data_IF_901107851619
#
_entry.id   IF_901107851619
#
_cell.length_a   1.000
_cell.length_b   1.000
_cell.length_c   1.000
_cell.angle_alpha   90.00
_cell.angle_beta   90.00
_cell.angle_gamma   90.00
#
_symmetry.space_group_name_H-M   'P 1'
#
loop_
_entity.id
_entity.type
_entity.pdbx_description
1 polymer ?
#
# COMPACT_ATOMS: atom_id res chain seq x y z
N UNK A 1 33.63 -24.51 -31.99
CA UNK A 1 33.63 -24.11 -30.46
C UNK A 1 32.33 -23.35 -30.29
N UNK A 2 31.58 -22.85 -31.52
CA UNK A 2 29.92 -22.63 -31.39
C UNK A 2 29.03 -23.62 -30.78
N UNK A 3 29.20 -24.49 -31.62
CA UNK A 3 28.44 -26.07 -31.50
C UNK A 3 28.95 -27.05 -30.26
N UNK A 4 29.61 -26.74 -29.46
CA UNK A 4 30.05 -26.81 -27.91
C UNK A 4 29.52 -26.39 -27.38
N UNK A 5 29.62 -25.10 -27.07
CA UNK A 5 29.00 -24.15 -26.05
C UNK A 5 27.02 -24.20 -26.25
N UNK A 6 26.94 -24.40 -27.52
CA UNK A 6 24.97 -24.71 -27.71
C UNK A 6 24.81 -26.28 -26.61
N UNK A 7 25.75 -27.16 -26.80
CA UNK A 7 25.37 -28.32 -26.28
C UNK A 7 25.63 -28.34 -24.59
N UNK A 8 26.82 -27.61 -24.56
CA UNK A 8 26.89 -27.33 -22.96
C UNK A 8 26.01 -26.66 -22.07
N UNK A 9 25.53 -25.55 -22.92
CA UNK A 9 24.43 -24.48 -22.08
C UNK A 9 23.01 -25.71 -22.59
N UNK A 10 22.49 -26.68 -23.46
CA UNK A 10 21.57 -27.66 -22.98
C UNK A 10 21.42 -28.17 -22.18
N UNK A 11 22.99 -29.00 -22.13
CA UNK A 11 22.89 -30.18 -20.91
C UNK A 11 22.79 -29.19 -19.31
N UNK A 12 23.45 -27.91 -19.27
CA UNK A 12 22.91 -27.29 -17.74
C UNK A 12 21.50 -27.19 -17.90
N UNK A 13 21.10 -26.38 -18.83
CA UNK A 13 19.04 -26.64 -18.44
C UNK A 13 18.74 -27.80 -18.71
N UNK A 14 18.83 -29.02 -19.11
CA UNK A 14 18.21 -30.36 -19.20
C UNK A 14 19.29 -31.01 -17.64
N UNK A 15 19.62 -30.03 -16.97
CA UNK A 15 19.87 -30.77 -15.21
C UNK A 15 18.83 -30.55 -14.30
N UNK A 16 18.33 -32.14 -13.76
CA UNK A 16 17.07 -32.04 -13.15
C UNK A 16 17.13 -31.62 -11.58
N UNK A 17 18.56 -31.27 -11.48
CA UNK A 17 18.95 -31.23 -10.07
C UNK A 17 18.93 -29.71 -10.35
N UNK A 18 19.49 -28.87 -10.87
CA UNK A 18 18.81 -27.47 -11.08
C UNK A 18 17.42 -26.86 -11.42
N UNK A 19 16.95 -27.75 -12.43
CA UNK A 19 15.12 -27.43 -12.26
C UNK A 19 14.55 -27.84 -10.96
N UNK A 20 15.00 -28.91 -9.86
CA UNK A 20 14.12 -28.72 -8.65
C UNK A 20 15.01 -27.65 -7.65
N UNK A 21 16.05 -27.55 -8.21
CA UNK A 21 16.50 -25.81 -7.28
C UNK A 21 15.75 -24.81 -7.65
N UNK A 22 15.40 -24.53 -8.47
CA UNK A 22 14.82 -23.28 -9.43
C UNK A 22 13.18 -23.59 -8.85
N UNK A 23 13.13 -24.44 -9.29
CA UNK A 23 11.44 -24.86 -8.65
C UNK A 23 11.28 -24.73 -6.87
N UNK A 24 12.06 -24.88 -6.31
CA UNK A 24 12.06 -24.94 -5.04
C UNK A 24 12.13 -23.28 -4.47
N UNK A 25 13.06 -22.68 -5.58
CA UNK A 25 13.35 -21.39 -4.75
C UNK A 25 11.80 -20.41 -5.41
N UNK A 26 11.16 -20.87 -6.86
CA UNK A 26 10.31 -20.49 -7.18
C UNK A 26 9.16 -20.21 -6.00
N UNK A 27 9.14 -21.62 -5.80
CA UNK A 27 7.91 -22.13 -4.34
C UNK A 27 7.83 -20.93 -3.73
N UNK A 28 9.22 -20.92 -2.84
CA UNK A 28 9.69 -19.68 -1.27
C UNK A 28 9.30 -18.44 -1.55
N UNK A 29 9.80 -18.11 -3.14
CA UNK A 29 9.60 -16.46 -3.22
C UNK A 29 7.82 -16.50 -3.60
N UNK A 30 7.13 -17.45 -4.24
CA UNK A 30 5.78 -17.15 -4.53
C UNK A 30 4.99 -16.92 -2.92
N UNK A 31 5.61 -17.78 -1.68
CA UNK A 31 4.88 -18.26 -0.56
C UNK A 31 5.42 -16.96 -0.22
N UNK A 32 6.65 -16.18 -0.02
CA UNK A 32 6.98 -14.81 0.71
C UNK A 32 6.24 -13.77 0.19
N UNK A 33 5.58 -13.56 -1.36
CA UNK A 33 4.93 -12.63 -1.60
C UNK A 33 3.54 -12.64 -1.36
N UNK A 34 2.67 -14.04 -1.16
CA UNK A 34 1.90 -14.73 -0.88
C UNK A 34 1.47 -14.54 0.79
N UNK A 35 2.61 -14.38 1.79
CA UNK A 35 2.80 -13.83 3.03
C UNK A 35 2.30 -12.73 3.22
N UNK A 36 3.06 -11.89 2.45
CA UNK A 36 3.21 -10.39 2.04
C UNK A 36 1.33 -9.57 1.91
N UNK A 37 1.06 -10.31 0.98
CA UNK A 37 -0.05 -10.03 0.21
C UNK A 37 -1.17 -10.10 1.70
N UNK A 38 -1.43 -11.03 2.23
CA UNK A 38 -2.04 -11.67 3.58
C UNK A 38 -1.93 -11.03 4.87
N UNK A 39 -0.82 -10.24 5.24
CA UNK A 39 -0.60 -9.25 6.03
C UNK A 39 -1.19 -7.96 5.60
N UNK A 40 -0.99 -7.39 4.64
CA UNK A 40 -1.19 -6.29 4.39
C UNK A 40 -3.23 -6.43 4.28
N UNK A 41 -3.49 -7.35 3.96
CA UNK A 41 -5.11 -7.79 3.74
C UNK A 41 -5.72 -7.63 5.39
N UNK A 42 -5.04 -8.55 6.09
CA UNK A 42 -5.30 -8.32 7.93
C UNK A 42 -5.40 -6.91 8.08
N UNK A 43 -4.19 -6.03 7.93
CA UNK A 43 -4.21 -5.12 8.37
C UNK A 43 -5.59 -3.93 7.78
N UNK A 44 -5.47 -4.41 6.46
CA UNK A 44 -6.59 -3.47 5.96
C UNK A 44 -8.14 -4.11 6.50
N UNK A 45 -8.10 -5.51 6.94
CA UNK A 45 -9.52 -5.93 7.82
C UNK A 45 -9.28 -5.22 9.46
N UNK A 46 -8.40 -5.10 10.41
CA UNK A 46 -7.95 -4.39 10.91
C UNK A 46 -8.43 -3.14 11.09
N UNK A 47 -8.22 -2.15 10.76
CA UNK A 47 -8.43 -0.98 10.11
C UNK A 47 -10.15 -1.31 10.01
N UNK A 48 -10.87 -1.68 9.41
CA UNK A 48 -12.23 -2.07 9.34
C UNK A 48 -13.03 -2.20 10.73
N UNK A 49 -12.22 -3.13 11.62
CA UNK A 49 -12.83 -3.46 12.64
C UNK A 49 -12.50 -2.57 13.85
N UNK A 50 -11.57 -1.28 13.41
CA UNK A 50 -10.99 -0.73 14.08
C UNK A 50 -9.90 -0.79 15.79
N UNK A 51 -9.86 -2.18 14.95
CA UNK A 51 -8.20 -2.81 15.27
C UNK A 51 -7.15 -2.51 15.71
N UNK A 52 -6.88 -1.64 17.05
CA UNK A 52 -5.09 -1.15 16.33
C UNK A 52 -3.86 -2.24 16.72
N UNK A 53 -4.81 -3.62 17.78
CA UNK A 53 -3.67 -4.63 17.95
C UNK A 53 -3.39 -4.92 17.10
N UNK A 54 -4.39 -5.16 15.87
CA UNK A 54 -4.49 -5.99 14.99
C UNK A 54 -3.21 -5.99 14.02
N UNK A 55 -3.41 -4.23 13.51
CA UNK A 55 -1.98 -3.70 13.02
C UNK A 55 -0.97 -3.90 13.62
N UNK A 56 -0.89 -3.88 14.89
CA UNK A 56 0.95 -3.61 15.77
C UNK A 56 0.80 -5.38 15.61
N UNK A 57 0.56 -5.75 15.88
CA UNK A 57 1.03 -7.83 15.64
C UNK A 57 1.23 -7.83 14.12
N UNK A 58 0.56 -7.59 13.01
CA UNK A 58 1.10 -8.13 11.74
C UNK A 58 1.73 -7.07 11.22
N UNK A 59 2.33 -5.82 12.06
CA UNK A 59 3.50 -4.71 11.69
C UNK A 59 4.49 -5.74 12.38
N UNK A 60 4.49 -5.68 13.37
CA UNK A 60 5.58 -6.44 14.45
C UNK A 60 6.60 -7.72 14.15
N UNK A 61 5.47 -8.62 13.53
CA UNK A 61 6.20 -9.71 12.44
C UNK A 61 6.87 -9.81 11.32
N UNK A 62 7.26 -8.27 10.79
CA UNK A 62 7.75 -8.10 9.67
C UNK A 62 9.09 -6.82 10.12
N UNK A 63 10.01 -7.56 8.94
CA UNK A 63 11.49 -6.86 9.48
C UNK A 63 11.06 -4.95 8.64
N UNK A 64 11.81 -4.59 9.44
CA UNK A 64 11.70 -2.65 8.91
C UNK A 64 11.28 -2.08 7.53
N UNK A 65 11.99 -2.49 6.45
CA UNK A 65 11.72 -2.71 5.52
C UNK A 65 10.63 -2.66 4.82
N UNK A 66 10.40 -4.28 5.38
CA UNK A 66 8.96 -4.82 4.84
C UNK A 66 7.53 -4.31 5.33
N UNK A 67 7.66 -3.82 6.70
CA UNK A 67 6.60 -2.86 7.37
C UNK A 67 6.61 -1.98 6.62
N UNK A 68 7.45 -0.78 6.27
CA UNK A 68 7.19 0.55 5.07
C UNK A 68 6.82 0.22 4.05
N UNK A 69 7.44 -1.04 3.13
CA UNK A 69 6.46 -1.02 1.52
C UNK A 69 4.90 -1.89 2.27
N UNK A 70 4.65 -2.66 3.26
CA UNK A 70 3.42 -2.85 3.28
C UNK A 70 2.45 -1.70 4.20
N UNK A 71 2.99 -1.29 4.60
CA UNK A 71 2.19 0.35 5.24
C UNK A 71 2.26 1.47 4.16
N UNK A 72 3.02 1.57 3.18
CA UNK A 72 2.33 2.32 1.66
C UNK A 72 2.11 1.52 0.73
N UNK A 73 1.73 0.21 0.70
CA UNK A 73 1.23 -0.34 -0.47
C UNK A 73 -0.20 -0.13 -0.19
N UNK A 74 -0.96 -0.39 -1.72
CA UNK A 74 -1.98 0.44 -1.94
C UNK A 74 -2.95 -0.43 -3.03
N UNK A 75 -4.14 -0.78 -2.96
CA UNK A 75 -5.09 -1.24 -3.92
C UNK A 75 -6.12 -0.63 -4.97
N UNK A 76 -6.40 -0.61 -5.62
CA UNK A 76 -7.73 -0.31 -6.39
C UNK A 76 -8.96 -0.09 -5.69
N UNK A 77 -9.25 -0.97 -4.58
CA UNK A 77 -10.70 -1.40 -3.53
C UNK A 77 -10.28 -0.07 -2.27
N UNK A 78 -9.28 -0.23 -1.55
CA UNK A 78 -9.34 0.94 -0.34
C UNK A 78 -8.57 2.08 -0.10
N UNK A 79 -7.22 2.05 -1.55
CA UNK A 79 -6.11 2.37 -1.85
C UNK A 79 -4.84 2.40 -0.64
N UNK A 80 -4.12 3.21 0.10
CA UNK A 80 -3.22 2.94 1.08
C UNK A 80 -3.77 2.76 2.94
N UNK A 81 -3.27 1.89 3.55
CA UNK A 81 -3.99 2.12 4.81
C UNK A 81 -4.26 3.18 5.46
N UNK A 82 -3.28 4.43 5.00
CA UNK A 82 -3.81 5.99 5.30
C UNK A 82 -4.96 6.21 4.71
N UNK A 83 -5.07 6.04 3.41
CA UNK A 83 -6.13 6.37 2.87
C UNK A 83 -7.60 5.96 3.41
N UNK A 84 -7.79 4.45 3.95
CA UNK A 84 -8.12 3.74 4.43
C UNK A 84 -8.74 4.37 6.32
N UNK A 85 -7.66 4.80 6.97
CA UNK A 85 -7.72 5.35 8.15
C UNK A 85 -8.66 6.58 7.97
N UNK A 86 -8.20 7.38 7.37
CA UNK A 86 -8.73 8.64 7.17
C UNK A 86 -10.18 8.83 6.65
N UNK A 87 -10.45 7.73 5.51
CA UNK A 87 -12.00 7.52 5.61
C UNK A 87 -12.31 7.12 7.11
N UNK A 88 -12.11 6.22 7.36
CA UNK A 88 -12.85 5.46 8.76
C UNK A 88 -12.80 6.79 9.95
N UNK A 89 -12.40 7.80 9.76
CA UNK A 89 -12.22 9.03 10.79
C UNK A 89 -11.11 8.74 12.25
N UNK A 90 -10.55 7.83 11.55
CA UNK A 90 -9.37 6.79 12.93
C UNK A 90 -8.31 8.04 13.15
N UNK A 91 -8.73 8.59 14.36
CA UNK A 91 -7.27 9.94 14.43
C UNK A 91 -6.44 8.61 15.28
N UNK A 92 -7.00 7.44 15.80
CA UNK A 92 -5.66 6.96 16.71
C UNK A 92 -5.33 5.80 15.77
N UNK A 93 -5.59 5.05 14.48
CA UNK A 93 -5.60 4.19 13.53
C UNK A 93 -4.15 5.31 12.37
N UNK A 94 -4.65 6.44 12.24
CA UNK A 94 -4.38 7.48 11.23
C UNK A 94 -2.56 7.91 11.98
N UNK A 95 -2.80 7.73 13.00
CA UNK A 95 -1.35 8.30 13.60
C UNK A 95 -0.59 7.50 14.13
N UNK A 96 -0.94 5.79 14.35
CA UNK A 96 -0.05 5.40 14.54
C UNK A 96 0.73 5.05 13.15
N UNK A 97 -0.22 4.90 12.01
CA UNK A 97 0.82 4.66 10.37
C UNK A 97 1.70 5.58 10.33
N UNK A 98 1.19 6.97 10.61
CA UNK A 98 2.26 7.91 10.33
C UNK A 98 3.60 7.97 11.02
N UNK A 99 3.46 7.55 12.28
CA UNK A 99 4.46 7.09 13.25
C UNK A 99 5.22 6.03 12.51
N UNK A 100 4.75 5.18 12.17
CA UNK A 100 5.24 4.09 11.72
C UNK A 100 5.81 4.24 9.52
N UNK A 101 5.63 5.26 9.59
CA UNK A 101 6.24 6.02 8.14
C UNK A 101 5.14 5.84 6.88
N UNK A 102 3.68 5.34 7.47
CA UNK A 102 2.95 5.76 6.02
C UNK A 102 3.20 7.04 4.93
N UNK A 103 3.68 7.38 4.32
CA UNK A 103 3.38 8.37 3.51
C UNK A 103 2.23 9.44 3.31
N UNK A 104 2.02 10.39 3.81
CA UNK A 104 0.61 11.60 4.19
C UNK A 104 0.54 12.19 2.97
N UNK A 105 1.14 11.57 1.76
CA UNK A 105 1.13 12.66 0.37
C UNK A 105 0.68 11.12 -0.68
N UNK A 106 0.55 9.80 0.26
CA UNK A 106 -0.17 9.07 -1.23
C UNK A 106 -1.26 9.64 -1.84
N UNK A 107 -1.13 9.01 -2.93
CA UNK A 107 -1.99 9.30 -3.77
C UNK A 107 -2.65 8.06 -4.94
N UNK A 108 -3.85 8.14 -4.89
CA UNK A 108 -4.68 7.32 -4.99
C UNK A 108 -5.12 8.06 -6.89
N UNK A 109 -5.17 7.56 -7.90
CA UNK A 109 -5.72 7.94 -9.13
C UNK A 109 -7.23 7.67 -9.09
N UNK A 110 -8.44 8.67 -9.20
CA UNK A 110 -9.83 8.76 -9.09
C UNK A 110 -10.53 7.72 -9.83
N UNK A 111 -9.19 7.44 -11.14
CA UNK A 111 -10.34 6.48 -12.12
C UNK A 111 -10.16 4.92 -12.13
N UNK A 112 -8.65 4.77 -10.82
CA UNK A 112 -8.17 3.75 -10.53
C UNK A 112 -9.49 2.73 -9.46
N UNK A 113 -10.43 3.59 -8.98
CA UNK A 113 -11.20 2.88 -8.02
C UNK A 113 -12.31 2.28 -7.98
N UNK A 114 -12.68 1.11 -7.72
CA UNK A 114 -13.43 0.14 -7.71
C UNK A 114 -14.33 0.35 -6.42
N UNK A 115 -13.89 0.17 -5.43
CA UNK A 115 -14.82 0.18 -4.20
C UNK A 115 -14.87 1.04 -3.12
N UNK A 116 -14.21 1.64 -2.87
CA UNK A 116 -13.85 2.82 -1.64
C UNK A 116 -15.21 2.89 -1.54
N UNK A 117 -16.22 3.42 -0.70
CA UNK A 117 -17.65 4.38 -1.53
C UNK A 117 -17.29 5.73 -0.63
N UNK A 118 -16.80 6.63 -1.24
CA UNK A 118 -16.54 7.74 -1.29
C UNK A 118 -18.36 8.14 -1.22
N UNK A 119 -18.49 8.92 0.06
CA UNK A 119 -19.69 9.35 -0.37
C UNK A 119 -19.68 10.16 -1.59
N UNK A 120 -21.06 10.62 -1.36
CA UNK A 120 -21.49 11.40 -3.26
C UNK A 120 -20.53 12.83 -2.67
N UNK A 121 -20.33 13.33 -1.21
CA UNK A 121 -19.93 14.36 -0.63
C UNK A 121 -18.14 14.49 -1.27
N UNK A 122 -17.55 13.47 -0.82
CA UNK A 122 -16.03 13.41 -0.89
C UNK A 122 -15.73 12.95 -2.49
N UNK A 123 -17.19 12.24 -3.03
CA UNK A 123 -16.82 12.24 -4.57
C UNK A 123 -16.45 13.42 -5.06
N UNK A 124 -17.84 14.59 -4.74
CA UNK A 124 -17.87 15.88 -5.50
C UNK A 124 -16.78 16.66 -5.03
N UNK A 125 -16.02 16.65 -4.11
CA UNK A 125 -14.96 17.83 -3.61
C UNK A 125 -13.52 16.95 -4.46
N UNK A 126 -13.34 15.65 -4.59
CA UNK A 126 -12.38 15.13 -5.12
C UNK A 126 -11.92 14.61 -6.51
N UNK A 127 -13.43 15.03 -7.17
CA UNK A 127 -13.41 14.70 -8.58
C UNK A 127 -12.57 15.77 -10.04
N UNK A 128 -11.58 16.11 -9.37
CA UNK A 128 -10.61 16.56 -10.21
C UNK A 128 -9.23 16.91 -9.86
N UNK A 129 -8.48 16.10 -8.73
CA UNK A 129 -7.61 15.85 -8.29
C UNK A 129 -7.31 14.55 -7.77
N UNK A 130 -6.24 13.92 -7.56
CA UNK A 130 -5.56 12.97 -6.85
C UNK A 130 -6.34 12.24 -5.03
N UNK A 131 -6.42 11.51 -5.05
CA UNK A 131 -7.13 11.25 -3.59
C UNK A 131 -6.08 10.98 -2.86
N UNK A 132 -5.82 11.87 -1.59
CA UNK A 132 -5.14 11.64 -0.58
C UNK A 132 -5.41 11.03 0.49
N UNK A 133 -4.96 11.22 1.58
CA UNK A 133 -5.64 11.33 3.04
C UNK A 133 -6.37 12.28 3.42
N UNK A 134 -5.03 13.31 2.72
CA UNK A 134 -6.01 14.56 3.77
C UNK A 134 -6.91 15.41 2.88
N UNK A 135 -6.94 15.15 1.97
CA UNK A 135 -8.33 15.11 0.99
C UNK A 135 -9.79 14.28 1.13
N UNK A 136 -9.54 13.04 1.68
CA UNK A 136 -10.46 12.76 2.13
C UNK A 136 -10.30 13.05 3.57
N UNK A 137 -9.69 13.19 4.47
CA UNK A 137 -10.59 13.55 6.00
C UNK A 137 -11.22 14.94 5.67
N UNK A 138 -10.39 16.01 5.11
CA UNK A 138 -11.35 17.39 4.98
C UNK A 138 -12.57 16.83 4.39
N UNK A 139 -12.79 16.68 3.13
CA UNK A 139 -13.66 16.27 2.65
C UNK A 139 -14.97 15.79 3.52
N UNK A 140 -14.31 14.99 4.44
CA UNK A 140 -15.17 14.25 5.80
C UNK A 140 -14.99 15.47 6.70
N UNK A 141 -14.76 16.80 6.97
CA UNK A 141 -14.78 17.61 7.71
C UNK A 141 -14.12 17.09 9.49
N UNK A 142 -13.54 15.90 9.01
CA UNK A 142 -12.35 15.69 9.93
C UNK A 142 -10.69 16.66 10.34
N UNK A 143 -11.75 17.68 11.13
CA UNK A 143 -10.23 18.27 11.55
C UNK A 143 -8.62 17.90 12.23
N UNK A 144 -8.85 17.36 13.12
CA UNK A 144 -8.11 16.64 14.12
C UNK A 144 -7.49 15.98 12.97
N UNK A 145 -7.60 14.92 12.16
CA UNK A 145 -6.52 13.99 10.75
C UNK A 145 -5.85 15.41 10.34
N UNK A 146 -6.99 15.87 9.85
CA UNK A 146 -6.06 17.27 8.73
C UNK A 146 -4.94 17.64 9.30
N UNK A 147 -4.86 18.17 10.41
CA UNK A 147 -4.12 18.59 11.31
C UNK A 147 -2.86 17.80 11.34
N UNK A 148 -3.47 16.23 11.90
CA UNK A 148 -2.00 15.38 12.16
C UNK A 148 -1.28 15.12 10.69
N UNK A 149 -2.27 14.82 9.92
CA UNK A 149 -1.25 14.83 8.31
C UNK A 149 -0.79 16.21 8.02
N UNK A 150 -1.45 17.25 8.30
CA UNK A 150 -0.29 18.45 7.69
C UNK A 150 1.00 18.83 8.99
N UNK A 151 1.01 17.94 10.21
CA UNK A 151 2.18 18.30 10.75
C UNK A 151 3.05 16.90 10.63
N UNK A 152 2.92 15.96 9.77
CA UNK A 152 3.45 15.01 9.30
C UNK A 152 4.10 15.04 7.86
N UNK A 153 3.71 16.37 7.51
CA UNK A 153 4.44 16.41 6.16
C UNK A 153 3.52 16.45 4.94
N UNK A 154 2.05 15.86 5.55
CA UNK A 154 0.99 16.23 4.46
C UNK A 154 0.35 17.53 3.84
N UNK A 155 0.56 17.83 2.59
CA UNK A 155 0.39 18.73 1.64
C UNK A 155 -1.06 18.68 1.19
N UNK A 156 -2.36 19.43 1.42
CA UNK A 156 -3.22 19.71 1.21
C UNK A 156 -3.13 20.38 -0.67
N UNK A 157 -1.59 20.19 -1.54
CA UNK A 157 -1.86 20.57 -2.69
C UNK A 157 -1.32 19.73 -3.37
N UNK A 158 -0.96 18.57 -2.72
CA UNK A 158 0.59 17.41 -3.22
C UNK A 158 -0.10 17.52 -5.04
N UNK A 159 0.57 17.69 -5.65
CA UNK A 159 0.76 18.59 -7.19
C UNK A 159 -0.63 17.95 -7.35
N UNK A 160 -1.53 18.84 -7.41
CA UNK A 160 -2.49 18.52 -8.69
C UNK A 160 -1.50 18.88 -9.91
N UNK A 161 -1.42 18.10 -10.77
CA UNK A 161 -0.81 19.05 -11.82
C UNK A 161 -0.98 19.57 -13.33
N UNK A 162 -1.85 20.47 -12.90
CA UNK A 162 -1.69 21.76 -13.42
C UNK A 162 -0.52 22.77 -13.56
N UNK A 163 0.51 22.22 -14.54
CA UNK A 163 1.13 23.10 -15.06
C UNK A 163 0.38 24.71 -15.19
N UNK A 164 0.91 25.86 -14.77
CA UNK A 164 0.91 26.62 -15.29
C UNK A 164 1.62 27.00 -16.47
N UNK A 165 0.51 27.07 -17.12
CA UNK A 165 1.05 27.89 -18.73
C UNK A 165 -0.49 28.12 -19.59
#
# INVERSE_FOLDING_TARGET
IEEMLRADLKEEFLNPDLHIEISSILSDLIQFMTDLCTKWRNIMTAIENDDLDGIRVELESLDLNLRKSVINSWDNEYGSPLHFAAYRRNYQITKFLLENGANPNSRIDFLTRKKMPFDANVNKIIKRGAITPMSIAAAKGDLPIVKLLHEKGGCINAEIGFLEN
#
